data_IF_020967222583
#
_entry.id   IF_020967222583
#
_cell.length_a   1.000
_cell.length_b   1.000
_cell.length_c   1.000
_cell.angle_alpha   90.00
_cell.angle_beta   90.00
_cell.angle_gamma   90.00
#
_symmetry.space_group_name_H-M   'P 1'
#
loop_
_entity.id
_entity.type
_entity.pdbx_description
1 polymer ?
#
# COMPACT_ATOMS: atom_id res chain seq x y z
N UNK A 1 -40.87 56.78 -28.44
CA UNK A 1 -41.02 55.35 -29.38
C UNK A 1 -41.21 54.48 -28.23
N UNK A 2 -41.97 53.46 -28.55
CA UNK A 2 -42.27 51.81 -27.96
C UNK A 2 -41.12 50.76 -28.90
N UNK A 3 -40.43 50.38 -28.77
CA UNK A 3 -39.92 49.34 -29.45
C UNK A 3 -39.81 48.10 -28.09
N UNK A 4 -41.10 47.61 -27.74
CA UNK A 4 -41.37 45.86 -28.00
C UNK A 4 -40.06 45.03 -27.90
N UNK A 5 -40.36 44.23 -27.13
CA UNK A 5 -39.69 42.40 -27.70
C UNK A 5 -38.10 41.97 -27.49
N UNK A 6 -37.83 41.65 -26.49
CA UNK A 6 -36.88 40.63 -26.31
C UNK A 6 -37.23 39.53 -25.51
N UNK A 7 -38.42 38.77 -26.06
CA UNK A 7 -38.64 37.70 -24.99
C UNK A 7 -36.95 37.17 -25.00
N UNK A 8 -37.00 36.67 -23.58
CA UNK A 8 -35.93 35.33 -23.57
C UNK A 8 -36.37 34.23 -24.00
N UNK A 9 -36.02 33.42 -24.49
CA UNK A 9 -36.60 31.63 -25.02
C UNK A 9 -36.66 31.18 -23.43
N UNK A 10 -37.62 31.06 -22.70
CA UNK A 10 -37.43 30.19 -21.96
C UNK A 10 -36.62 28.85 -22.27
N UNK A 11 -36.00 28.41 -21.41
CA UNK A 11 -34.89 27.24 -22.08
C UNK A 11 -36.21 26.15 -22.17
N UNK A 12 -35.86 25.59 -23.27
CA UNK A 12 -36.76 24.27 -23.59
C UNK A 12 -36.67 23.84 -22.24
N UNK A 13 -37.67 23.21 -21.77
CA UNK A 13 -38.48 22.37 -20.74
C UNK A 13 -37.21 21.03 -20.75
N UNK A 14 -36.20 20.51 -20.10
CA UNK A 14 -35.59 19.23 -20.23
C UNK A 14 -36.48 18.31 -20.04
N UNK A 15 -36.63 17.32 -20.70
CA UNK A 15 -37.90 16.28 -20.79
C UNK A 15 -37.73 15.46 -20.32
N UNK A 16 -38.77 15.10 -19.34
CA UNK A 16 -38.97 14.18 -18.00
C UNK A 16 -38.19 12.82 -18.31
N UNK A 17 -37.80 12.51 -19.68
CA UNK A 17 -36.67 11.59 -19.37
C UNK A 17 -35.62 11.55 -19.13
N UNK A 18 -34.57 13.01 -19.07
CA UNK A 18 -33.37 13.31 -18.44
C UNK A 18 -33.67 13.60 -17.20
N UNK A 19 -34.99 14.04 -16.38
CA UNK A 19 -34.72 14.26 -15.16
C UNK A 19 -35.17 12.91 -14.46
N UNK A 20 -35.84 11.76 -15.25
CA UNK A 20 -36.15 10.78 -14.77
C UNK A 20 -34.11 9.80 -14.84
N UNK A 21 -33.28 10.30 -16.00
CA UNK A 21 -32.20 9.33 -15.76
C UNK A 21 -31.20 10.38 -14.41
N UNK A 22 -31.48 11.50 -14.33
CA UNK A 22 -30.47 12.59 -13.74
C UNK A 22 -30.57 11.47 -12.09
N UNK A 23 -32.12 11.52 -11.82
CA UNK A 23 -32.43 10.60 -10.65
C UNK A 23 -32.06 9.21 -10.50
N UNK A 24 -32.32 8.47 -11.77
CA UNK A 24 -31.83 7.04 -11.39
C UNK A 24 -30.17 7.17 -11.35
N UNK A 25 -29.46 8.06 -11.96
CA UNK A 25 -28.35 8.36 -11.49
C UNK A 25 -28.05 8.76 -9.74
N UNK A 26 -28.45 9.74 -9.57
CA UNK A 26 -28.32 9.96 -7.90
C UNK A 26 -28.93 8.58 -7.36
N UNK A 27 -29.69 8.01 -7.62
CA UNK A 27 -29.88 6.71 -6.94
C UNK A 27 -29.27 5.51 -6.95
N UNK A 28 -28.18 5.60 -8.06
CA UNK A 28 -27.40 4.49 -8.33
C UNK A 28 -25.77 4.87 -7.46
N UNK A 29 -25.60 6.35 -7.45
CA UNK A 29 -24.67 6.81 -6.31
C UNK A 29 -24.97 6.80 -5.17
N UNK A 30 -26.40 7.10 -4.45
CA UNK A 30 -26.57 6.62 -3.17
C UNK A 30 -26.77 5.32 -2.80
N UNK A 31 -26.75 4.38 -3.76
CA UNK A 31 -26.52 2.48 -3.28
C UNK A 31 -25.05 2.56 -3.24
N UNK A 32 -24.15 3.21 -4.24
CA UNK A 32 -22.69 2.76 -3.92
C UNK A 32 -22.06 3.53 -2.99
N UNK A 33 -22.89 4.54 -2.77
CA UNK A 33 -22.14 5.43 -1.41
C UNK A 33 -22.46 4.35 -0.31
N UNK A 34 -23.91 4.03 0.25
CA UNK A 34 -24.32 3.21 1.27
C UNK A 34 -23.09 1.56 0.96
N UNK A 35 -23.16 1.57 0.01
CA UNK A 35 -22.21 -0.22 -0.28
C UNK A 35 -20.98 -0.27 0.28
N UNK A 36 -20.22 1.36 -0.02
CA UNK A 36 -18.96 1.96 0.40
C UNK A 36 -18.62 2.05 1.78
N UNK A 37 -19.91 2.74 2.29
CA UNK A 37 -20.48 3.34 3.82
C UNK A 37 -20.23 1.66 4.53
N UNK A 38 -20.94 0.86 4.50
CA UNK A 38 -21.28 -0.66 4.46
C UNK A 38 -20.25 -1.50 4.75
N UNK A 39 -19.28 -1.50 3.94
CA UNK A 39 -17.60 -1.69 3.89
C UNK A 39 -17.08 -1.69 4.53
N UNK A 40 -16.84 -0.51 4.99
CA UNK A 40 -16.24 0.47 5.92
C UNK A 40 -16.39 0.27 6.92
N UNK A 41 -17.81 0.32 7.29
CA UNK A 41 -18.38 -0.01 8.75
C UNK A 41 -17.69 -1.24 9.00
N UNK A 42 -18.00 -2.38 7.97
CA UNK A 42 -17.59 -3.64 8.22
C UNK A 42 -16.25 -4.19 8.55
N UNK A 43 -15.39 -2.97 8.10
CA UNK A 43 -13.99 -3.03 8.30
C UNK A 43 -13.18 -2.68 9.66
N UNK A 44 -13.95 -1.92 9.94
CA UNK A 44 -14.09 -1.05 11.38
C UNK A 44 -14.72 -2.11 12.15
N UNK A 45 -15.92 -3.19 12.56
CA UNK A 45 -16.41 -3.98 13.10
C UNK A 45 -15.34 -4.81 13.34
N UNK A 46 -14.94 -5.63 12.04
CA UNK A 46 -13.83 -6.53 12.13
C UNK A 46 -12.84 -6.37 13.17
N UNK A 47 -12.58 -4.87 12.66
CA UNK A 47 -10.74 -4.24 13.64
C UNK A 47 -11.10 -4.67 14.60
N UNK A 48 -12.79 -3.93 15.47
CA UNK A 48 -12.60 -3.92 16.67
C UNK A 48 -12.93 -4.89 17.36
N UNK A 49 -13.69 -6.31 16.54
CA UNK A 49 -13.98 -7.82 16.97
C UNK A 49 -12.51 -8.44 17.09
N UNK A 50 -11.39 -7.94 16.17
CA UNK A 50 -10.34 -8.67 16.25
C UNK A 50 -9.31 -8.40 18.04
N UNK A 51 -9.61 -7.25 18.30
CA UNK A 51 -8.92 -6.65 19.22
C UNK A 51 -9.73 -6.56 20.25
N UNK A 52 -10.82 -7.22 20.33
CA UNK A 52 -11.61 -8.24 21.22
C UNK A 52 -11.19 -9.08 21.79
N UNK A 53 -10.93 -9.87 20.68
CA UNK A 53 -10.88 -11.07 20.24
C UNK A 53 -8.78 -11.46 21.22
N UNK A 54 -8.54 -10.46 20.76
CA UNK A 54 -6.85 -10.58 21.31
C UNK A 54 -7.18 -9.93 23.04
N UNK A 55 -8.04 -8.81 23.46
CA UNK A 55 -7.91 -8.30 24.48
C UNK A 55 -8.31 -9.73 25.90
N UNK A 56 -9.36 -10.55 25.15
CA UNK A 56 -10.04 -11.71 25.94
C UNK A 56 -9.26 -13.18 26.47
N UNK A 57 -8.27 -13.24 25.23
CA UNK A 57 -7.30 -14.21 25.05
C UNK A 57 -6.41 -14.62 26.62
N UNK A 58 -5.79 -15.63 26.86
CA UNK A 58 -5.18 -15.71 28.21
C UNK A 58 -3.81 -15.37 27.60
N UNK A 59 -3.13 -15.00 28.37
CA UNK A 59 -1.15 -14.52 28.20
C UNK A 59 -0.73 -16.02 27.43
N UNK A 60 -0.53 -16.87 28.20
CA UNK A 60 -0.37 -18.39 27.29
C UNK A 60 -0.48 -17.89 25.78
N UNK A 61 -1.87 -18.15 25.48
CA UNK A 61 -2.23 -18.29 24.14
C UNK A 61 -1.82 -17.08 23.12
N UNK A 62 -2.24 -16.01 24.20
CA UNK A 62 -1.25 -14.51 23.14
C UNK A 62 0.27 -15.10 22.60
N UNK A 63 0.89 -15.62 23.89
CA UNK A 63 2.06 -15.82 23.66
C UNK A 63 2.42 -17.03 22.44
N UNK A 64 1.73 -18.00 22.34
CA UNK A 64 1.58 -19.10 21.32
C UNK A 64 0.80 -18.32 20.06
N UNK A 65 -0.01 -17.67 19.79
CA UNK A 65 -0.38 -17.10 18.74
C UNK A 65 0.22 -15.94 17.93
N UNK A 66 1.02 -14.86 18.83
CA UNK A 66 1.57 -14.37 18.27
C UNK A 66 3.06 -14.43 17.46
N UNK A 67 3.88 -15.72 18.01
CA UNK A 67 4.75 -16.22 17.67
C UNK A 67 4.73 -17.12 16.65
N UNK A 68 3.76 -17.36 16.43
CA UNK A 68 3.17 -18.33 14.73
C UNK A 68 2.73 -17.59 13.84
N UNK A 69 2.29 -16.23 14.61
CA UNK A 69 2.24 -15.21 13.51
C UNK A 69 3.12 -14.81 12.99
N UNK A 70 3.84 -14.10 13.68
CA UNK A 70 5.62 -13.54 13.20
C UNK A 70 6.21 -14.47 12.42
N UNK A 71 6.12 -15.82 13.07
CA UNK A 71 6.46 -16.88 12.11
C UNK A 71 5.90 -16.97 10.99
N UNK A 72 4.71 -17.10 10.39
CA UNK A 72 4.24 -16.97 8.77
C UNK A 72 4.22 -15.90 8.12
N UNK A 73 4.66 -14.51 9.14
CA UNK A 73 4.58 -13.56 8.34
C UNK A 73 5.41 -13.08 7.84
N UNK A 74 6.68 -13.94 8.15
CA UNK A 74 8.09 -13.90 7.99
C UNK A 74 8.28 -14.48 6.76
N UNK A 75 7.59 -15.57 6.75
CA UNK A 75 7.59 -16.22 5.30
C UNK A 75 6.83 -16.27 4.25
N UNK A 76 6.23 -15.03 4.33
CA UNK A 76 5.71 -13.98 3.27
C UNK A 76 6.88 -13.47 2.75
N UNK A 77 7.63 -12.86 3.37
CA UNK A 77 8.45 -11.99 2.93
C UNK A 77 9.42 -12.14 2.14
N UNK A 78 9.85 -11.88 0.88
CA UNK A 78 10.58 -12.44 -0.17
C UNK A 78 11.85 -11.34 0.18
N UNK A 79 13.08 -12.20 -0.01
CA UNK A 79 14.39 -11.57 0.32
C UNK A 79 14.63 -10.00 1.17
N UNK A 80 14.87 -10.33 2.41
CA UNK A 80 14.78 -9.50 3.56
C UNK A 80 16.55 -9.60 4.26
N UNK A 81 17.33 -8.48 4.24
CA UNK A 81 18.42 -9.12 5.27
C UNK A 81 17.92 -9.01 6.53
N UNK A 82 18.90 -10.12 7.07
CA UNK A 82 18.74 -10.70 8.92
C UNK A 82 17.08 -10.51 9.16
N UNK A 83 16.33 -11.37 8.16
CA UNK A 83 14.86 -11.06 8.44
C UNK A 83 14.27 -12.07 9.61
N UNK A 84 15.22 -13.42 9.24
CA UNK A 84 15.17 -14.54 10.43
C UNK A 84 15.39 -14.30 11.70
N UNK A 85 16.59 -13.05 11.88
CA UNK A 85 17.01 -12.86 13.07
C UNK A 85 16.52 -11.61 13.76
N UNK A 86 15.74 -11.24 13.13
CA UNK A 86 14.66 -10.19 13.87
C UNK A 86 12.99 -10.89 14.03
N UNK A 87 12.80 -11.26 13.37
CA UNK A 87 11.42 -12.27 13.45
C UNK A 87 11.88 -13.42 14.89
N UNK A 88 13.22 -14.14 14.98
CA UNK A 88 13.42 -14.56 15.86
C UNK A 88 13.51 -13.79 17.62
N UNK A 89 14.12 -12.80 17.06
CA UNK A 89 14.05 -11.95 18.27
C UNK A 89 13.00 -11.23 19.08
N UNK A 90 11.87 -10.47 17.74
CA UNK A 90 10.26 -10.99 18.08
C UNK A 90 9.77 -11.46 18.90
N UNK A 91 10.22 -13.22 18.15
CA UNK A 91 9.24 -14.35 18.87
C UNK A 91 9.78 -14.27 20.16
N UNK A 92 11.18 -14.01 20.73
CA UNK A 92 11.65 -14.10 22.07
C UNK A 92 11.29 -12.91 22.75
N UNK A 93 11.00 -12.23 22.45
CA UNK A 93 10.31 -10.94 23.36
C UNK A 93 8.98 -11.04 23.39
N UNK A 94 8.17 -11.82 22.58
CA UNK A 94 6.65 -11.91 22.81
C UNK A 94 6.56 -13.33 23.64
N UNK A 95 7.89 -14.36 23.85
CA UNK A 95 7.84 -15.37 25.09
C UNK A 95 8.01 -14.50 26.17
N UNK A 96 8.77 -13.67 26.30
CA UNK A 96 9.15 -12.83 27.64
C UNK A 96 8.01 -11.72 28.10
N UNK A 97 7.34 -11.28 26.91
CA UNK A 97 6.57 -10.16 27.28
C UNK A 97 5.10 -10.11 26.75
N UNK A 98 3.97 -10.92 27.69
CA UNK A 98 2.70 -10.59 27.17
C UNK A 98 1.78 -9.67 26.57
N UNK A 99 2.55 -8.69 27.49
CA UNK A 99 1.87 -7.25 26.71
C UNK A 99 1.87 -6.82 25.32
N UNK A 100 3.82 -7.25 24.94
CA UNK A 100 4.29 -6.89 23.62
C UNK A 100 3.50 -7.82 22.58
N UNK A 101 3.47 -9.25 22.78
CA UNK A 101 2.62 -10.14 22.82
C UNK A 101 1.44 -9.83 21.91
N UNK A 102 0.64 -8.88 22.90
CA UNK A 102 -0.65 -8.57 22.24
C UNK A 102 -0.65 -6.87 21.34
N UNK A 103 0.51 -6.39 21.52
CA UNK A 103 0.39 -5.63 20.32
C UNK A 103 0.94 -6.42 19.00
N UNK A 104 1.78 -7.07 19.13
CA UNK A 104 1.75 -7.86 17.91
C UNK A 104 0.99 -8.69 17.16
N UNK A 105 0.40 -8.31 17.77
CA UNK A 105 -1.08 -9.30 17.79
C UNK A 105 -2.33 -8.38 17.28
N UNK A 106 -2.01 -7.20 17.18
CA UNK A 106 -3.00 -6.17 16.61
C UNK A 106 -2.84 -6.20 15.07
N UNK A 107 -4.01 -6.05 14.12
CA UNK A 107 -4.38 -6.68 12.80
C UNK A 107 -3.69 -5.21 12.49
N UNK A 108 -3.47 -4.27 12.47
CA UNK A 108 -2.98 -3.13 11.46
C UNK A 108 -1.42 -3.54 11.89
N UNK A 109 -1.22 -4.30 12.64
CA UNK A 109 0.71 -4.60 13.10
C UNK A 109 0.72 -5.80 12.01
N UNK A 110 2.33 -5.43 10.65
CA UNK A 110 2.43 -6.84 10.56
C UNK A 110 3.90 -6.60 9.91
N UNK A 111 4.21 -7.86 9.92
CA UNK A 111 6.07 -7.82 9.85
C UNK A 111 6.39 -7.51 8.81
N UNK A 112 5.63 -7.34 7.41
CA UNK A 112 6.01 -6.59 6.37
C UNK A 112 5.76 -5.31 6.47
N UNK A 113 5.48 -4.23 7.25
CA UNK A 113 5.62 -3.07 7.98
C UNK A 113 6.85 -2.66 8.83
N UNK A 114 6.54 -3.97 9.71
CA UNK A 114 8.01 -3.61 10.43
C UNK A 114 8.92 -3.34 9.30
N UNK A 115 9.50 -4.26 8.27
CA UNK A 115 10.50 -4.57 7.74
C UNK A 115 10.37 -2.84 7.09
N UNK A 116 9.56 -1.77 6.53
CA UNK A 116 9.19 -1.22 5.87
C UNK A 116 9.98 0.56 6.56
N UNK A 117 9.55 0.19 7.97
CA UNK A 117 9.97 1.05 9.11
C UNK A 117 11.07 0.78 9.42
N UNK A 118 11.63 -0.43 9.68
CA UNK A 118 13.26 -0.52 9.66
C UNK A 118 13.73 0.05 8.69
N UNK A 119 13.17 0.10 7.14
CA UNK A 119 14.17 0.11 5.80
C UNK A 119 14.24 1.90 6.07
N UNK A 120 13.15 2.58 6.36
CA UNK A 120 13.23 3.93 7.00
C UNK A 120 13.69 4.71 7.85
N UNK A 121 14.07 4.14 8.78
CA UNK A 121 15.26 4.54 9.99
C UNK A 121 16.46 3.92 9.19
N UNK A 122 16.55 2.89 8.85
CA UNK A 122 18.03 2.41 8.67
C UNK A 122 18.51 3.91 7.39
N UNK A 123 17.60 4.47 6.64
CA UNK A 123 17.63 5.54 5.80
C UNK A 123 17.77 6.83 6.72
N UNK A 124 17.37 7.05 7.28
CA UNK A 124 17.34 8.10 8.50
C UNK A 124 18.53 8.24 8.91
N UNK A 125 19.12 7.35 9.79
CA UNK A 125 20.14 6.87 10.25
C UNK A 125 21.50 6.78 9.27
N UNK A 126 21.51 6.64 8.14
CA UNK A 126 22.63 6.47 7.36
C UNK A 126 22.61 8.07 6.74
N UNK A 127 21.32 8.59 6.52
CA UNK A 127 21.59 10.08 5.84
C UNK A 127 22.30 10.78 7.25
N UNK A 128 22.05 10.52 8.39
CA UNK A 128 22.68 11.73 9.72
C UNK A 128 24.08 10.95 9.74
N UNK A 129 24.74 9.26 9.63
CA UNK A 129 25.96 8.92 9.64
C UNK A 129 26.73 9.85 8.69
N UNK A 130 26.17 10.02 7.52
CA UNK A 130 26.87 10.64 6.47
C UNK A 130 27.13 11.94 7.09
N UNK A 131 25.96 12.65 7.16
CA UNK A 131 26.00 14.06 7.58
C UNK A 131 27.18 14.71 8.26
N UNK A 132 27.39 13.94 9.44
CA UNK A 132 28.15 13.80 10.95
C UNK A 132 29.24 13.58 10.57
N UNK A 133 29.79 12.53 9.40
CA UNK A 133 31.15 12.79 9.09
C UNK A 133 31.38 13.24 7.72
N UNK A 134 30.76 14.52 7.15
CA UNK A 134 30.83 15.18 6.20
C UNK A 134 30.83 14.33 4.77
N UNK A 135 30.37 13.26 5.06
CA UNK A 135 30.79 12.23 3.41
C UNK A 135 29.70 12.64 2.92
N UNK A 136 29.76 12.88 0.98
CA UNK A 136 28.45 13.09 0.04
C UNK A 136 28.09 11.90 -0.35
N UNK A 137 26.70 11.97 -0.48
CA UNK A 137 26.55 10.79 -1.60
C UNK A 137 27.12 10.23 -2.79
N UNK A 138 27.49 8.98 -2.96
CA UNK A 138 28.09 8.53 -4.13
C UNK A 138 26.49 8.30 -4.87
N UNK A 139 26.23 8.69 -6.34
CA UNK A 139 25.30 8.68 -6.94
C UNK A 139 23.82 8.13 -6.44
N UNK A 140 23.82 9.02 -5.22
CA UNK A 140 22.21 8.99 -4.75
C UNK A 140 22.14 8.15 -3.59
N UNK A 141 23.18 7.15 -3.64
CA UNK A 141 23.13 5.77 -2.89
C UNK A 141 23.58 5.90 -1.53
N UNK A 142 22.67 5.63 -0.91
CA UNK A 142 23.19 5.30 0.81
C UNK A 142 23.30 4.60 1.23
N UNK A 143 24.97 4.02 1.50
CA UNK A 143 25.82 3.32 1.81
C UNK A 143 26.47 3.26 2.84
N UNK A 144 25.79 2.45 3.87
CA UNK A 144 26.67 2.36 5.15
C UNK A 144 26.43 1.32 6.24
N UNK A 145 27.13 0.93 7.29
CA UNK A 145 26.68 -0.51 7.68
C UNK A 145 25.30 0.67 8.95
N UNK A 146 24.37 -0.88 9.51
CA UNK A 146 23.70 -0.07 10.29
C UNK A 146 23.73 -1.27 11.40
N UNK A 147 23.99 -0.95 12.59
CA UNK A 147 24.09 -1.74 13.58
C UNK A 147 23.00 -2.71 13.93
N UNK A 148 23.33 -3.93 14.40
CA UNK A 148 22.29 -5.12 14.45
C UNK A 148 21.08 -4.90 15.77
N UNK A 149 21.24 -4.19 16.50
CA UNK A 149 20.77 -3.98 17.82
C UNK A 149 20.28 -2.45 17.55
N UNK A 150 20.49 -1.40 16.44
CA UNK A 150 19.73 -0.80 16.47
C UNK A 150 18.74 -1.32 15.52
N UNK A 151 18.81 -1.97 14.70
CA UNK A 151 18.01 -2.91 13.89
C UNK A 151 16.50 -3.54 14.71
N UNK A 152 17.12 -4.04 15.67
CA UNK A 152 16.48 -4.89 16.46
C UNK A 152 15.70 -3.79 17.71
N UNK A 153 15.87 -2.59 18.40
CA UNK A 153 15.28 -1.79 18.27
C UNK A 153 14.39 -1.26 17.69
N UNK A 154 14.52 -0.87 16.86
CA UNK A 154 13.16 -0.49 15.40
C UNK A 154 12.37 -1.34 15.03
N UNK A 155 12.33 -2.78 14.93
CA UNK A 155 11.86 -3.48 15.05
C UNK A 155 10.55 -3.64 16.45
N UNK A 156 11.07 -3.29 17.93
CA UNK A 156 9.96 -3.34 19.09
C UNK A 156 9.65 -1.88 18.58
N UNK A 157 10.40 -0.98 18.08
CA UNK A 157 9.35 0.19 18.42
C UNK A 157 8.38 0.59 17.51
N UNK A 158 8.36 -0.40 16.23
CA UNK A 158 7.35 -0.36 15.17
C UNK A 158 6.29 -1.00 16.21
N UNK A 159 6.45 -2.29 16.47
CA UNK A 159 5.11 -2.81 17.19
C UNK A 159 4.35 -1.97 18.79
N UNK A 160 5.39 -1.02 19.24
CA UNK A 160 5.15 -0.51 20.37
C UNK A 160 3.90 0.73 19.96
N UNK A 161 4.45 1.38 18.72
CA UNK A 161 3.99 3.04 18.48
C UNK A 161 2.71 2.49 17.63
N UNK A 162 1.97 2.76 18.46
CA UNK A 162 0.33 2.67 17.90
C UNK A 162 -0.58 3.17 16.75
N UNK A 163 0.45 4.38 16.12
CA UNK A 163 0.21 5.13 14.63
C UNK A 163 1.09 4.78 14.29
N UNK A 164 2.25 3.94 13.76
CA UNK A 164 3.39 3.77 12.66
C UNK A 164 2.63 4.33 11.30
N UNK A 165 3.73 5.19 10.78
CA UNK A 165 3.22 5.72 9.48
C UNK A 165 2.68 4.06 8.14
N UNK A 166 3.75 3.34 8.51
CA UNK A 166 3.33 2.15 8.20
C UNK A 166 2.22 1.61 8.01
N UNK A 167 1.78 1.74 9.08
CA UNK A 167 -0.09 1.13 9.05
C UNK A 167 -1.10 1.85 8.57
N UNK A 168 -1.02 3.10 7.86
CA UNK A 168 -2.23 3.59 7.69
C UNK A 168 -2.06 3.08 6.12
N UNK A 169 -2.77 2.50 5.93
CA UNK A 169 -3.74 2.19 4.58
C UNK A 169 -4.64 3.13 4.35
N UNK A 170 -4.04 3.80 3.03
CA UNK A 170 -4.83 5.10 2.52
C UNK A 170 -6.00 4.85 2.45
N UNK A 171 -7.36 5.09 3.04
CA UNK A 171 -8.74 4.92 3.30
C UNK A 171 -8.87 5.07 1.57
N UNK A 172 -9.56 4.04 0.64
CA UNK A 172 -10.35 4.38 -0.48
C UNK A 172 -11.28 5.18 -0.19
N UNK A 173 -11.14 6.87 -0.82
CA UNK A 173 -11.85 8.02 -0.86
C UNK A 173 -12.81 7.41 -2.21
N UNK A 174 -14.33 7.35 -1.25
CA UNK A 174 -15.22 7.38 -2.71
C UNK A 174 -15.23 8.45 -3.75
N UNK A 175 -14.92 8.51 -5.15
CA UNK A 175 -14.77 8.88 -6.00
C UNK A 175 -16.33 8.76 -6.91
N UNK A 176 -17.15 10.08 -6.64
CA UNK A 176 -18.04 9.63 -7.06
C UNK A 176 -18.29 9.69 -8.58
N UNK A 177 -19.08 9.20 -9.14
CA UNK A 177 -19.19 9.31 -10.62
C UNK A 177 -19.93 10.39 -11.19
N UNK A 178 -19.40 11.11 -11.89
CA UNK A 178 -20.18 12.52 -12.83
C UNK A 178 -20.61 11.92 -13.58
N UNK A 179 -22.27 12.45 -13.73
CA UNK A 179 -22.88 12.07 -14.45
C UNK A 179 -22.93 13.11 -16.18
N UNK A 180 -23.06 11.47 -16.74
CA UNK A 180 -22.70 12.30 -18.43
C UNK A 180 -23.81 12.10 -19.15
N UNK A 181 -24.47 13.22 -19.17
CA UNK A 181 -25.96 13.38 -20.55
C UNK A 181 -25.38 12.68 -21.93
N UNK A 182 -26.00 12.25 -22.38
CA UNK A 182 -26.38 11.57 -23.73
C UNK A 182 -25.77 12.53 -24.80
N UNK A 183 -26.08 13.88 -24.36
CA UNK A 183 -25.25 14.93 -25.31
C UNK A 183 -24.20 15.63 -24.84
N UNK A 184 -23.60 14.94 -24.02
CA UNK A 184 -22.05 15.35 -23.71
C UNK A 184 -20.78 14.23 -24.42
N UNK A 185 -21.41 13.51 -25.07
CA UNK A 185 -20.87 12.69 -25.20
C UNK A 185 -20.42 12.65 -27.45
N UNK A 186 -21.15 13.61 -27.67
CA UNK A 186 -21.15 14.26 -28.93
C UNK A 186 -20.16 15.35 -28.79
N UNK A 187 -19.04 15.96 -28.11
CA UNK A 187 -18.47 16.83 -28.00
C UNK A 187 -16.97 16.60 -27.55
N UNK A 188 -16.75 15.44 -27.56
CA UNK A 188 -15.39 14.63 -27.01
C UNK A 188 -14.67 13.44 -27.33
N UNK A 189 -15.12 13.23 -28.65
CA UNK A 189 -14.67 11.94 -29.70
C UNK A 189 -14.16 13.03 -30.93
N UNK A 190 -13.74 13.86 -30.70
CA UNK A 190 -12.75 13.62 -32.49
C UNK A 190 -11.36 13.74 -31.94
N UNK A 191 -10.34 12.42 -31.36
CA UNK A 191 -9.57 12.11 -31.48
C UNK A 191 -9.56 10.89 -32.17
N UNK A 192 -9.82 11.01 -33.57
CA UNK A 192 -9.37 10.14 -34.38
C UNK A 192 -8.06 8.98 -34.48
N UNK A 193 -8.67 7.65 -33.88
CA UNK A 193 -8.38 6.49 -33.42
C UNK A 193 -7.05 6.65 -35.55
N UNK A 194 -6.03 7.15 -35.44
CA UNK A 194 -4.88 6.92 -36.08
C UNK A 194 -4.27 5.60 -35.61
N UNK A 195 -4.74 4.46 -36.30
CA UNK A 195 -4.44 2.94 -36.38
C UNK A 195 -2.95 3.03 -36.95
N UNK A 196 -1.94 3.41 -35.57
CA UNK A 196 -0.43 3.52 -35.84
C UNK A 196 -0.75 2.05 -36.08
N UNK A 197 -0.59 1.15 -37.34
CA UNK A 197 -0.01 -0.16 -37.68
C UNK A 197 1.72 -0.03 -37.02
N UNK A 198 1.86 -0.55 -36.00
CA UNK A 198 3.37 -0.77 -35.65
C UNK A 198 3.66 -2.32 -36.10
N UNK A 199 4.99 -1.75 -36.87
CA UNK A 199 5.50 -2.69 -38.23
C UNK A 199 6.34 -3.78 -37.06
N UNK A 200 5.87 -5.31 -36.97
CA UNK A 200 6.59 -6.41 -36.32
C UNK A 200 8.13 -5.87 -36.76
N UNK A 201 9.00 -5.24 -35.88
CA UNK A 201 10.06 -5.39 -35.89
C UNK A 201 11.18 -6.99 -35.45
N UNK A 202 11.95 -7.34 -36.61
CA UNK A 202 12.13 -8.40 -36.53
C UNK A 202 13.27 -9.20 -35.64
N UNK A 203 12.62 -10.00 -34.64
CA UNK A 203 13.46 -10.50 -33.66
C UNK A 203 14.94 -10.65 -33.97
N UNK A 204 16.04 -10.04 -33.51
CA UNK A 204 17.38 -10.39 -33.59
C UNK A 204 17.28 -11.70 -32.98
N UNK A 205 18.44 -12.69 -34.02
CA UNK A 205 18.24 -14.21 -33.16
C UNK A 205 19.38 -13.44 -31.80
N UNK A 206 19.53 -14.95 -30.52
CA UNK A 206 20.06 -14.49 -30.11
C UNK A 206 21.75 -15.09 -30.17
N UNK A 207 22.77 -14.41 -30.13
CA UNK A 207 24.26 -15.11 -30.12
C UNK A 207 24.46 -16.31 -29.25
N UNK A 208 24.67 -17.49 -29.95
CA UNK A 208 25.37 -18.71 -29.59
C UNK A 208 26.36 -18.30 -28.19
N UNK A 209 26.10 -19.28 -27.28
CA UNK A 209 26.80 -19.65 -25.80
C UNK A 209 28.28 -19.61 -26.31
N UNK A 210 29.13 -19.24 -25.45
CA UNK A 210 30.08 -19.58 -25.33
C UNK A 210 30.33 -19.56 -23.67
N UNK A 211 30.49 -20.79 -22.77
CA UNK A 211 30.44 -21.11 -22.05
C UNK A 211 32.19 -21.67 -21.49
N UNK A 212 32.61 -20.89 -21.76
CA UNK A 212 34.27 -20.46 -20.96
C UNK A 212 34.36 -20.68 -19.35
N UNK A 213 34.51 -22.22 -19.38
CA UNK A 213 34.53 -23.05 -18.18
C UNK A 213 36.12 -22.89 -17.78
N UNK A 214 36.26 -22.01 -17.13
CA UNK A 214 37.75 -21.51 -16.20
C UNK A 214 37.80 -23.15 -15.34
N UNK A 215 38.62 -23.96 -15.75
CA UNK A 215 39.26 -24.83 -14.86
C UNK A 215 40.20 -24.29 -14.02
N UNK A 216 40.12 -24.32 -12.67
CA UNK A 216 41.24 -24.46 -11.72
C UNK A 216 42.09 -25.52 -12.38
N UNK A 217 43.23 -25.08 -11.79
CA UNK A 217 44.19 -26.06 -11.77
C UNK A 217 44.72 -26.33 -10.32
N UNK A 218 44.71 -26.73 -9.86
CA UNK A 218 45.12 -27.42 -8.42
C UNK A 218 46.45 -28.09 -8.89
N UNK A 219 47.50 -27.99 -7.22
CA UNK A 219 48.29 -28.69 -7.08
C UNK A 219 49.23 -29.58 -7.52
N UNK A 220 50.42 -29.07 -8.31
CA UNK A 220 51.73 -29.75 -7.89
C UNK A 220 52.88 -28.99 -7.38
#
# INVERSE_FOLDING_TARGET
MDMSDRTIPAGKPLDASEDAKRKAHEEAEAKRRAEWEAKQLAKKQEREAALEKIKSMSDADIVSASTERVRVDTEKLTRRNMKECVAEHIQNLCRKDPSFARQTMNPNKTMIHCFHYINRMAKDYLQQEMKDNDIKPENGVYGGDVPDDLVYQWSIDYFNDPDAQEDHVEEEKFTPRPYVNAASKAKGSTKSKKTAKKETEKKQEPKKNDYQQMSLPGVS
#
